data_IF_768967444644
#
_entry.id   IF_768967444644
#
_cell.length_a   1.000
_cell.length_b   1.000
_cell.length_c   1.000
_cell.angle_alpha   90.00
_cell.angle_beta   90.00
_cell.angle_gamma   90.00
#
_symmetry.space_group_name_H-M   'P 1'
#
loop_
_entity.id
_entity.type
_entity.pdbx_description
1 polymer ?
#
# COMPACT_ATOMS: atom_id res chain seq x y z
N UNK A 1 1.86 -2.15 -15.33
CA UNK A 1 1.06 -1.19 -14.55
C UNK A 1 -0.26 -2.14 -13.69
N UNK A 2 -0.46 -2.04 -12.39
CA UNK A 2 -1.24 -2.68 -11.69
C UNK A 2 -1.40 -1.37 -10.49
N UNK A 3 -2.62 -1.71 -9.55
CA UNK A 3 -2.63 -0.62 -8.51
C UNK A 3 -2.56 -1.39 -7.36
N UNK A 4 -1.51 -0.46 -6.20
CA UNK A 4 -1.59 -0.91 -5.01
C UNK A 4 -0.35 -0.02 -4.45
N UNK A 5 -0.19 -0.28 -2.99
CA UNK A 5 0.93 1.17 -2.85
C UNK A 5 1.08 0.53 -0.88
N UNK A 6 1.84 0.96 -0.60
CA UNK A 6 2.26 0.99 1.19
C UNK A 6 1.76 2.43 1.73
N UNK A 7 1.77 1.89 2.95
CA UNK A 7 1.47 2.95 3.73
C UNK A 7 2.15 4.18 3.87
N UNK A 8 3.37 4.27 3.33
CA UNK A 8 4.80 4.91 3.79
C UNK A 8 4.83 5.89 2.21
N UNK A 9 3.92 5.30 0.99
CA UNK A 9 3.51 5.90 -0.29
C UNK A 9 2.90 7.14 0.13
N UNK A 10 2.04 7.72 0.93
CA UNK A 10 0.81 8.14 1.41
C UNK A 10 2.05 9.21 2.12
N UNK A 11 2.54 9.36 3.26
CA UNK A 11 3.77 9.81 3.59
C UNK A 11 4.45 10.77 2.77
N UNK A 12 5.24 10.47 1.54
CA UNK A 12 6.32 10.18 0.86
C UNK A 12 5.13 10.91 -0.50
N UNK A 13 4.22 11.01 -0.73
CA UNK A 13 3.49 11.60 -1.13
C UNK A 13 3.06 12.84 -0.61
N UNK A 14 2.40 13.21 0.65
CA UNK A 14 2.20 14.35 1.62
C UNK A 14 3.69 14.88 1.70
N UNK A 15 4.87 14.60 1.57
CA UNK A 15 6.16 14.92 1.81
C UNK A 15 6.51 16.59 0.66
N UNK A 16 6.09 15.45 -1.10
CA UNK A 16 6.32 15.84 -2.03
C UNK A 16 5.61 16.50 -2.92
N UNK A 17 3.95 16.65 -2.11
CA UNK A 17 2.77 17.31 -3.32
C UNK A 17 2.16 17.82 -2.46
N UNK A 18 1.96 17.85 -1.14
CA UNK A 18 1.23 18.77 0.09
C UNK A 18 0.21 17.51 0.31
N UNK A 19 -1.30 18.29 0.48
CA UNK A 19 -2.89 17.84 0.67
C UNK A 19 -3.94 18.98 0.62
N UNK A 20 -4.48 18.67 0.25
CA UNK A 20 -6.10 19.30 -0.02
C UNK A 20 -6.80 18.67 0.97
N UNK A 21 -7.87 19.50 1.14
CA UNK A 21 -9.01 18.96 2.00
C UNK A 21 -10.05 18.33 1.12
N UNK A 22 -11.12 17.20 1.98
CA UNK A 22 -11.59 16.52 0.75
C UNK A 22 -12.55 17.41 0.16
N UNK A 23 -13.07 18.06 0.98
CA UNK A 23 -14.39 19.80 0.39
C UNK A 23 -13.72 20.11 -1.08
N UNK A 24 -12.85 20.37 -0.64
CA UNK A 24 -12.03 21.23 -1.69
C UNK A 24 -11.49 20.47 -3.09
N UNK A 25 -10.94 19.30 -3.30
CA UNK A 25 -10.91 17.99 -4.08
C UNK A 25 -11.10 16.84 -3.59
N UNK A 26 -13.05 16.76 -3.82
CA UNK A 26 -12.74 15.45 -3.54
C UNK A 26 -12.41 14.38 -4.37
N UNK A 27 -11.17 14.45 -5.57
CA UNK A 27 -11.30 13.09 -6.35
C UNK A 27 -12.19 12.71 -7.11
N UNK A 28 -13.58 12.93 -7.21
CA UNK A 28 -14.47 12.24 -7.00
C UNK A 28 -15.71 12.92 -8.91
N UNK A 29 -15.03 12.61 -10.03
CA UNK A 29 -15.23 13.57 -11.43
C UNK A 29 -16.31 11.96 -11.75
N UNK A 30 -16.34 10.76 -11.06
CA UNK A 30 -17.22 9.79 -11.76
C UNK A 30 -18.33 9.71 -12.20
N UNK A 31 -19.33 11.19 -12.20
CA UNK A 31 -21.02 10.94 -12.11
C UNK A 31 -21.54 10.23 -11.35
N UNK A 32 -21.02 9.61 -10.29
CA UNK A 32 -21.76 8.80 -9.11
C UNK A 32 -20.88 9.21 -7.87
N UNK A 33 -21.89 8.56 -7.26
CA UNK A 33 -21.39 9.64 -5.68
C UNK A 33 -20.22 8.74 -4.79
N UNK A 34 -20.09 7.71 -5.68
CA UNK A 34 -18.39 6.58 -5.26
C UNK A 34 -17.75 6.82 -6.17
N UNK A 35 -16.35 6.49 -5.93
CA UNK A 35 -15.30 5.95 -7.24
C UNK A 35 -15.26 4.82 -7.79
N UNK A 36 -15.32 4.97 -9.09
CA UNK A 36 -15.38 3.46 -9.40
C UNK A 36 -14.04 3.20 -9.90
N UNK A 37 -13.32 2.77 -9.17
CA UNK A 37 -11.89 2.90 -9.05
C UNK A 37 -11.37 1.07 -10.59
N UNK A 38 -12.80 0.19 -10.55
CA UNK A 38 -11.92 -0.93 -11.49
C UNK A 38 -12.13 -0.06 -12.67
N UNK A 39 -12.77 0.84 -13.18
CA UNK A 39 -13.12 1.39 -14.26
C UNK A 39 -12.08 2.33 -15.10
N UNK A 40 -11.20 2.89 -14.08
CA UNK A 40 -10.21 3.67 -14.09
C UNK A 40 -9.08 2.96 -14.14
N UNK A 41 -8.40 1.68 -13.30
CA UNK A 41 -7.77 1.30 -13.65
C UNK A 41 -7.30 0.38 -14.94
N UNK A 42 -8.79 -0.28 -15.16
CA UNK A 42 -8.79 -0.80 -16.33
C UNK A 42 -8.64 0.32 -17.86
N UNK A 43 -8.98 1.62 -18.00
CA UNK A 43 -8.49 2.40 -18.57
C UNK A 43 -7.00 2.99 -18.82
N UNK A 44 -6.59 2.78 -17.27
CA UNK A 44 -5.22 3.16 -17.41
C UNK A 44 -4.01 2.40 -17.39
N UNK A 45 -4.53 0.74 -17.31
CA UNK A 45 -3.86 -0.20 -17.92
C UNK A 45 -3.45 -0.61 -19.49
N UNK A 46 -5.01 -0.23 -19.62
CA UNK A 46 -5.27 -0.30 -21.24
C UNK A 46 -4.59 0.62 -22.10
N UNK A 47 -4.64 2.02 -21.46
CA UNK A 47 -3.32 3.06 -21.87
C UNK A 47 -2.05 2.98 -22.42
N UNK A 48 -1.81 2.68 -21.41
CA UNK A 48 -0.14 2.14 -20.85
C UNK A 48 0.32 1.08 -21.76
N UNK A 49 -0.89 -0.22 -22.03
CA UNK A 49 -0.41 -1.11 -22.28
C UNK A 49 -0.37 -1.32 -24.21
N UNK A 50 -1.09 -0.13 -24.36
CA UNK A 50 -1.29 0.71 -25.67
C UNK A 50 0.22 1.31 -26.31
N UNK A 51 0.16 2.21 -25.46
CA UNK A 51 1.42 2.94 -25.34
C UNK A 51 2.81 2.03 -25.62
N UNK A 52 2.87 1.74 -24.75
CA UNK A 52 4.06 0.49 -24.63
C UNK A 52 4.20 -0.33 -25.90
N UNK A 53 2.92 -1.14 -26.28
CA UNK A 53 2.91 -1.76 -27.69
C UNK A 53 2.70 -1.22 -28.23
N UNK A 54 2.76 -0.20 -28.71
CA UNK A 54 2.92 0.67 -30.22
C UNK A 54 3.84 1.81 -30.51
N UNK A 55 4.87 1.50 -29.39
CA UNK A 55 6.33 2.39 -29.63
C UNK A 55 6.96 1.93 -30.94
N UNK A 56 6.98 2.78 -31.79
CA UNK A 56 7.66 2.85 -33.05
C UNK A 56 9.46 2.90 -32.90
N UNK A 57 9.57 2.02 -33.54
CA UNK A 57 11.37 1.56 -33.34
C UNK A 57 11.73 1.64 -32.22
N UNK A 58 10.55 1.89 -31.12
CA UNK A 58 11.64 1.55 -29.87
C UNK A 58 12.03 2.50 -29.21
N UNK A 59 11.30 3.64 -30.00
CA UNK A 59 11.28 4.87 -29.39
C UNK A 59 9.52 5.77 -28.52
N UNK A 60 9.68 6.03 -27.47
CA UNK A 60 8.79 6.10 -26.79
C UNK A 60 8.42 7.89 -26.55
N UNK A 61 7.77 8.45 -26.74
CA UNK A 61 7.45 9.76 -27.10
C UNK A 61 7.00 10.17 -25.22
N UNK A 62 7.14 11.80 -25.28
CA UNK A 62 6.64 12.51 -24.01
C UNK A 62 4.75 12.43 -23.88
N UNK A 63 4.52 12.55 -24.94
CA UNK A 63 3.22 12.57 -24.63
C UNK A 63 2.13 11.80 -24.24
N UNK A 64 2.33 10.96 -24.08
CA UNK A 64 1.92 9.65 -23.20
C UNK A 64 1.62 10.13 -22.04
N UNK A 65 2.60 10.83 -21.68
CA UNK A 65 2.12 11.20 -20.14
C UNK A 65 1.36 12.21 -19.70
N UNK A 66 1.04 13.25 -20.77
CA UNK A 66 -0.29 14.31 -20.85
C UNK A 66 -1.30 13.62 -21.09
N UNK A 67 -1.51 12.66 -22.01
CA UNK A 67 -2.97 11.70 -22.04
C UNK A 67 -3.14 10.98 -21.03
N UNK A 68 -2.13 10.36 -19.93
CA UNK A 68 -2.31 9.64 -18.82
C UNK A 68 -2.67 10.71 -17.65
N UNK A 69 -2.20 11.69 -17.79
CA UNK A 69 -2.89 13.07 -16.65
C UNK A 69 -4.32 13.71 -17.50
N UNK A 70 -4.21 13.79 -18.51
CA UNK A 70 -5.49 13.83 -18.70
C UNK A 70 -7.04 12.52 -18.17
N UNK A 71 -6.51 11.36 -18.74
CA UNK A 71 -7.37 10.54 -18.44
C UNK A 71 -7.58 10.47 -16.48
N UNK A 72 -6.67 10.77 -15.49
CA UNK A 72 -6.43 11.27 -14.03
C UNK A 72 -7.46 12.29 -13.95
N UNK A 73 -7.38 13.66 -14.65
CA UNK A 73 -7.78 14.65 -14.38
C UNK A 73 -9.30 14.25 -14.66
N UNK A 74 -9.84 13.46 -15.92
CA UNK A 74 -11.41 13.34 -16.22
C UNK A 74 -11.90 12.34 -14.84
N UNK A 75 -11.16 11.80 -13.68
CA UNK A 75 -11.79 10.86 -13.38
C UNK A 75 -11.75 11.49 -11.76
N UNK A 76 -10.78 12.12 -11.34
CA UNK A 76 -10.41 12.93 -10.22
C UNK A 76 -10.91 14.45 -9.69
N UNK A 77 -10.70 14.86 -11.28
CA UNK A 77 -11.10 16.57 -11.52
C UNK A 77 -9.69 16.92 -11.69
N UNK A 78 -9.14 18.25 -11.82
CA UNK A 78 -8.24 18.78 -11.87
C UNK A 78 -7.17 18.94 -10.45
N UNK A 79 -6.52 18.75 -10.28
CA UNK A 79 -5.71 19.03 -8.89
C UNK A 79 -5.70 20.63 -8.94
N UNK A 80 -6.26 21.55 -7.67
CA UNK A 80 -5.69 22.83 -7.63
C UNK A 80 -4.28 22.75 -7.22
N UNK A 81 -3.87 23.86 -7.65
CA UNK A 81 -2.63 24.71 -7.42
C UNK A 81 -2.65 25.92 -6.33
N UNK A 82 -3.81 25.82 -6.18
CA UNK A 82 -4.05 27.24 -4.47
C UNK A 82 -5.56 26.49 -4.79
N UNK A 83 -5.99 27.11 -3.53
CA UNK A 83 -7.16 27.24 -2.63
C UNK A 83 -7.56 28.17 -1.63
N UNK A 84 -8.71 28.06 -1.58
CA UNK A 84 -9.31 28.73 0.04
C UNK A 84 -10.17 28.32 1.33
N UNK A 85 -9.27 27.79 2.32
CA UNK A 85 -10.05 26.63 3.03
C UNK A 85 -9.96 27.59 4.24
N UNK A 86 -11.48 27.71 4.80
CA UNK A 86 -11.40 28.27 6.44
C UNK A 86 -11.30 30.16 5.97
N UNK A 87 -11.33 30.54 5.06
CA UNK A 87 -11.35 32.29 4.68
C UNK A 87 -9.62 32.29 4.40
N UNK A 88 -8.60 31.22 4.15
CA UNK A 88 -7.44 31.42 4.07
C UNK A 88 -6.82 31.06 2.94
N UNK A 89 -5.97 31.56 1.99
CA UNK A 89 -5.60 30.81 0.85
C UNK A 89 -4.58 30.31 1.44
N UNK A 90 -4.39 28.69 0.25
CA UNK A 90 -3.27 27.49 0.42
C UNK A 90 -2.56 27.46 -0.68
N UNK A 91 -1.76 26.70 -1.21
CA UNK A 91 -1.34 25.68 -1.78
C UNK A 91 -1.00 24.17 -1.17
N UNK A 92 -1.38 22.80 -1.95
CA UNK A 92 -1.46 21.99 -1.14
C UNK A 92 -0.44 21.54 -0.16
N UNK A 93 0.87 22.13 -1.04
CA UNK A 93 2.38 22.13 0.39
C UNK A 93 2.87 23.33 1.55
N UNK A 94 2.03 24.09 1.35
CA UNK A 94 1.39 24.93 2.34
C UNK A 94 0.39 24.62 3.35
N UNK A 95 -0.82 24.12 2.89
CA UNK A 95 -1.86 23.41 4.10
C UNK A 95 -1.13 22.38 4.42
N UNK A 96 -0.48 21.24 3.83
CA UNK A 96 0.39 20.22 4.88
C UNK A 96 1.16 20.99 5.83
N UNK A 97 2.13 22.11 5.66
CA UNK A 97 2.50 22.90 6.53
C UNK A 97 2.14 22.97 7.85
N UNK A 98 0.78 23.25 7.57
CA UNK A 98 -0.18 24.18 8.39
C UNK A 98 -0.76 23.29 9.45
N UNK A 99 -0.66 21.54 9.43
CA UNK A 99 -1.38 21.08 10.31
C UNK A 99 -0.36 20.04 10.67
N UNK A 100 -0.97 19.93 12.43
CA UNK A 100 -0.07 19.84 13.36
C UNK A 100 0.38 18.22 13.42
N UNK A 101 0.69 17.68 12.47
CA UNK A 101 1.66 16.68 12.27
C UNK A 101 2.71 16.69 11.44
N UNK A 102 3.84 15.80 11.87
CA UNK A 102 4.92 15.44 11.06
C UNK A 102 4.92 14.63 10.61
N UNK A 103 5.56 14.51 9.21
CA UNK A 103 5.50 13.39 8.03
C UNK A 103 6.38 12.37 9.16
N UNK A 104 7.82 13.10 9.25
CA UNK A 104 8.85 12.82 9.61
C UNK A 104 8.47 11.71 10.85
N UNK A 105 7.50 12.01 11.68
CA UNK A 105 7.21 11.21 12.76
C UNK A 105 6.40 9.96 12.80
N UNK A 106 6.42 9.58 11.50
CA UNK A 106 5.78 8.22 10.95
C UNK A 106 6.54 7.15 10.35
N UNK A 107 6.66 6.33 11.38
CA UNK A 107 7.41 4.92 11.06
C UNK A 107 6.95 3.65 10.49
N UNK A 108 7.35 2.81 9.13
CA UNK A 108 6.81 1.90 9.25
C UNK A 108 7.67 0.36 10.21
N UNK A 109 6.83 -0.03 10.78
CA UNK A 109 7.68 -1.33 12.18
C UNK A 109 6.74 -2.80 11.59
N UNK A 110 7.78 -3.34 11.04
CA UNK A 110 7.68 -4.95 10.84
C UNK A 110 8.13 -5.80 11.45
N UNK A 111 7.70 -7.14 11.74
CA UNK A 111 8.64 -8.24 12.46
C UNK A 111 8.54 -9.42 11.23
N UNK A 112 9.59 -9.58 10.63
CA UNK A 112 10.29 -10.60 9.98
C UNK A 112 11.48 -11.29 10.06
N UNK A 113 11.54 -12.60 10.20
CA UNK A 113 12.95 -13.66 11.03
C UNK A 113 13.42 -13.93 10.03
N UNK A 114 13.36 -13.58 8.46
CA UNK A 114 14.46 -13.62 7.57
C UNK A 114 15.52 -12.20 7.69
N UNK A 115 15.16 -11.42 8.13
CA UNK A 115 15.93 -10.37 8.38
C UNK A 115 16.16 -9.94 9.22
N UNK A 116 17.67 -8.89 9.30
CA UNK A 116 18.22 -8.76 11.26
C UNK A 116 17.12 -7.88 11.95
N UNK A 117 16.88 -8.06 13.27
CA UNK A 117 16.20 -7.23 14.08
C UNK A 117 16.96 -5.96 14.55
N UNK A 118 16.39 -4.63 14.94
CA UNK A 118 16.93 -3.40 14.95
C UNK A 118 17.35 -2.91 13.31
N UNK A 119 17.37 -3.45 12.33
CA UNK A 119 18.14 -2.67 11.31
C UNK A 119 16.74 -2.71 10.30
N UNK A 120 17.01 -1.36 9.62
CA UNK A 120 15.77 -1.24 8.42
C UNK A 120 16.16 -2.44 7.35
N UNK A 121 15.08 -2.20 6.18
CA UNK A 121 15.17 -3.74 5.14
C UNK A 121 13.95 -2.82 4.30
N UNK A 122 13.86 -3.15 3.10
CA UNK A 122 12.95 -3.51 1.50
C UNK A 122 12.09 -4.54 2.05
N UNK A 123 10.68 -4.66 1.78
CA UNK A 123 9.93 -5.47 1.64
C UNK A 123 9.92 -5.22 -0.33
N UNK A 124 10.34 -6.21 -0.50
CA UNK A 124 10.68 -6.62 -2.47
C UNK A 124 8.80 -7.32 -2.46
N UNK A 125 7.90 -6.42 -2.56
CA UNK A 125 7.00 -6.99 -3.21
C UNK A 125 6.48 -5.52 -4.03
N UNK A 126 5.53 -6.05 -5.20
CA UNK A 126 5.10 -5.23 -6.29
C UNK A 126 4.14 -3.74 -5.50
N UNK A 127 3.16 -3.78 -4.45
CA UNK A 127 2.96 -2.88 -3.73
C UNK A 127 4.30 -1.71 -3.15
N UNK A 128 5.02 -2.20 -2.50
CA UNK A 128 5.83 -1.60 -2.52
C UNK A 128 6.68 -0.58 -3.38
N UNK A 129 6.26 -0.06 -4.48
CA UNK A 129 6.84 0.16 -5.31
C UNK A 129 7.74 1.86 -5.46
N UNK A 130 7.75 2.79 -3.94
CA UNK A 130 8.64 3.54 -3.71
C UNK A 130 9.71 3.44 -3.08
N UNK A 131 9.96 1.15 -2.90
CA UNK A 131 10.92 1.52 -2.27
C UNK A 131 11.51 1.38 -0.68
N UNK A 132 10.18 2.04 0.33
CA UNK A 132 10.10 2.59 1.23
C UNK A 132 11.04 1.05 2.29
N UNK A 133 11.82 2.07 3.32
CA UNK A 133 12.24 0.72 4.22
C UNK A 133 10.68 0.63 5.48
N UNK A 134 11.54 -0.84 6.19
CA UNK A 134 10.08 -0.89 7.25
C UNK A 134 11.57 -1.35 8.52
N UNK A 135 11.00 -0.69 9.66
CA UNK A 135 12.17 -1.03 10.37
C UNK A 135 11.26 -2.13 11.20
N UNK A 136 12.69 -3.11 11.25
CA UNK A 136 12.39 -4.61 11.85
C UNK A 136 12.53 -5.25 13.21
N UNK A 137 11.41 -5.58 14.44
CA UNK A 137 11.65 -5.65 15.38
C UNK A 137 10.89 -7.24 15.75
N UNK A 138 11.49 -7.22 16.85
CA UNK A 138 10.98 -9.18 17.36
C UNK A 138 9.52 -8.81 17.59
N UNK A 139 8.31 -9.53 17.21
CA UNK A 139 6.88 -9.88 17.35
C UNK A 139 6.51 -9.24 18.59
N UNK A 140 6.76 -9.35 19.64
CA UNK A 140 6.85 -9.26 20.89
C UNK A 140 6.96 -7.54 21.40
N UNK A 141 7.92 -7.25 20.95
CA UNK A 141 8.48 -5.61 20.61
C UNK A 141 7.30 -4.82 19.79
N UNK A 142 7.18 -5.31 18.59
CA UNK A 142 6.08 -4.69 17.54
C UNK A 142 5.08 -4.37 18.48
N UNK A 143 4.20 -5.89 18.98
CA UNK A 143 2.73 -5.45 19.80
C UNK A 143 3.06 -4.75 20.91
N UNK A 144 4.03 -4.71 21.77
CA UNK A 144 4.51 -3.53 22.45
C UNK A 144 4.44 -2.11 22.33
N UNK A 145 4.73 -1.99 20.69
CA UNK A 145 5.08 -0.70 20.28
C UNK A 145 3.56 -0.28 19.99
N UNK A 146 2.58 -1.36 19.69
CA UNK A 146 1.49 -0.92 19.16
C UNK A 146 0.20 -0.86 20.43
N UNK A 147 0.69 -1.36 21.30
CA UNK A 147 -0.46 -1.38 22.49
C UNK A 147 0.26 0.52 23.10
N UNK A 148 1.67 0.30 23.18
CA UNK A 148 1.90 1.82 23.83
C UNK A 148 1.27 2.70 22.72
N UNK A 149 1.25 2.51 21.67
CA UNK A 149 0.60 3.95 20.65
C UNK A 149 -1.07 4.08 20.81
N UNK A 150 -1.61 2.94 20.55
CA UNK A 150 -3.11 2.70 21.37
C UNK A 150 -3.32 3.46 22.72
N UNK A 151 -2.31 2.97 23.37
CA UNK A 151 -2.76 3.75 25.00
C UNK A 151 -2.56 5.06 25.32
N UNK A 152 -1.52 5.63 24.47
CA UNK A 152 -1.42 6.88 24.16
C UNK A 152 -2.07 7.96 23.03
N UNK A 153 -3.63 7.22 22.76
CA UNK A 153 -4.36 7.99 21.90
C UNK A 153 -4.28 7.86 20.35
N UNK A 154 -3.03 7.22 20.06
CA UNK A 154 -2.83 7.15 18.33
C UNK A 154 -3.41 6.11 17.35
N UNK A 155 -3.43 6.45 16.47
CA UNK A 155 -4.06 4.98 15.60
C UNK A 155 -2.81 4.41 14.98
N UNK A 156 -3.13 3.41 14.65
CA UNK A 156 -2.31 2.44 13.27
C UNK A 156 -2.99 2.19 12.51
N UNK A 157 -1.96 2.19 11.19
CA UNK A 157 -2.55 1.53 10.21
C UNK A 157 -1.53 0.23 9.98
N UNK A 158 -2.70 -0.81 9.92
CA UNK A 158 -2.19 -2.18 9.71
C UNK A 158 -1.82 -3.03 8.69
N UNK A 159 -1.11 -3.22 7.94
CA UNK A 159 -1.06 -3.78 6.40
C UNK A 159 -1.17 -5.18 6.89
N UNK A 160 -2.30 -6.13 6.28
CA UNK A 160 -2.34 -7.29 6.65
C UNK A 160 -2.92 -8.01 5.88
N UNK A 161 -2.49 -9.27 5.36
CA UNK A 161 -2.95 -10.23 4.48
C UNK A 161 -5.09 -10.46 5.08
N UNK A 162 -5.68 -10.37 4.72
CA UNK A 162 -7.14 -10.94 4.88
C UNK A 162 -7.49 -11.45 3.75
N UNK A 163 -7.32 -12.27 3.34
CA UNK A 163 -7.97 -13.54 1.87
C UNK A 163 -8.05 -15.01 2.95
N UNK A 164 -6.90 -14.99 3.86
CA UNK A 164 -6.93 -16.82 4.41
C UNK A 164 -7.54 -16.86 5.43
N UNK A 165 -8.14 -18.44 5.08
CA UNK A 165 -8.69 -18.96 5.66
C UNK A 165 -9.43 -18.54 7.30
N UNK A 166 -7.75 -18.58 7.80
CA UNK A 166 -8.13 -18.07 9.31
C UNK A 166 -8.52 -16.31 9.34
N UNK A 167 -8.98 -15.88 8.54
CA UNK A 167 -9.71 -14.33 9.04
C UNK A 167 -10.96 -14.68 8.70
N UNK A 168 -11.79 -14.37 9.63
CA UNK A 168 -12.98 -14.28 9.71
C UNK A 168 -13.72 -12.98 9.69
N UNK A 169 -14.06 -12.14 9.04
CA UNK A 169 -14.44 -10.92 8.74
C UNK A 169 -15.96 -10.87 9.58
N UNK A 170 -16.25 -11.62 9.91
CA UNK A 170 -18.06 -11.77 10.50
C UNK A 170 -18.06 -12.18 11.72
N UNK A 171 -17.23 -12.93 12.09
CA UNK A 171 -16.49 -13.30 13.94
C UNK A 171 -15.31 -12.22 14.36
N UNK A 172 -14.84 -11.34 13.34
CA UNK A 172 -13.34 -10.47 13.68
C UNK A 172 -12.45 -11.55 13.98
N UNK A 173 -12.23 -12.38 13.69
CA UNK A 173 -10.70 -12.79 14.57
C UNK A 173 -10.03 -13.25 13.13
N UNK A 174 -8.96 -13.24 13.54
CA UNK A 174 -7.59 -13.79 12.77
C UNK A 174 -7.33 -14.87 13.82
N UNK A 175 -6.29 -16.09 12.89
CA UNK A 175 -6.20 -17.56 13.13
C UNK A 175 -5.07 -17.99 12.50
N UNK A 176 -3.91 -18.36 12.83
CA UNK A 176 -3.14 -19.01 11.62
C UNK A 176 -4.12 -20.41 12.12
N UNK A 177 -4.32 -20.97 11.10
CA UNK A 177 -4.81 -22.51 11.29
C UNK A 177 -3.85 -23.49 11.20
N UNK A 178 -4.27 -24.09 12.48
CA UNK A 178 -3.23 -25.35 12.71
C UNK A 178 -2.79 -26.65 11.37
N UNK A 179 -4.04 -26.81 10.97
CA UNK A 179 -3.84 -27.45 9.57
C UNK A 179 -4.38 -27.21 8.36
N UNK A 180 -4.59 -26.21 8.00
CA UNK A 180 -4.86 -25.75 6.36
C UNK A 180 -4.11 -24.51 6.21
N UNK A 181 -3.12 -23.88 5.38
CA UNK A 181 -2.82 -22.95 4.71
C UNK A 181 -4.11 -23.26 3.47
N UNK A 182 -4.11 -21.89 2.82
CA UNK A 182 -4.75 -21.92 1.27
C UNK A 182 -3.55 -22.44 0.60
N UNK A 183 -4.45 -24.03 -0.16
CA UNK A 183 -3.54 -24.45 -1.61
C UNK A 183 -2.28 -25.58 -0.57
N UNK A 184 -2.75 -26.03 0.37
CA UNK A 184 -2.70 -27.45 0.83
C UNK A 184 -2.82 -28.11 1.42
N UNK A 185 -3.15 -29.41 0.69
CA UNK A 185 -4.29 -30.18 0.70
C UNK A 185 -3.30 -31.82 1.37
N UNK A 186 -4.22 -33.07 2.00
CA UNK A 186 -3.60 -34.15 1.94
C UNK A 186 -2.15 -34.26 2.89
N UNK A 187 -1.40 -35.01 2.74
CA UNK A 187 0.06 -35.00 3.36
C UNK A 187 0.72 -33.87 3.81
N UNK A 188 0.18 -32.59 3.03
CA UNK A 188 1.12 -31.30 3.40
C UNK A 188 0.34 -30.49 4.46
N UNK A 189 -1.21 -30.85 4.34
CA UNK A 189 -1.83 -30.40 5.46
C UNK A 189 -0.97 -31.01 7.10
N UNK A 190 -1.07 -32.36 6.91
CA UNK A 190 -0.76 -32.91 8.27
C UNK A 190 0.74 -32.53 8.45
N UNK A 191 1.71 -32.24 7.42
CA UNK A 191 3.18 -31.58 7.95
C UNK A 191 3.20 -30.03 8.74
N UNK A 192 2.18 -29.36 7.90
CA UNK A 192 2.05 -28.28 8.39
C UNK A 192 1.33 -27.92 9.82
N UNK A 193 0.71 -29.31 10.14
CA UNK A 193 -0.40 -29.09 11.21
C UNK A 193 0.96 -29.23 12.90
N UNK A 194 1.64 -29.83 12.30
CA UNK A 194 3.36 -30.31 13.04
C UNK A 194 4.47 -29.44 13.16
N UNK A 195 4.67 -28.60 12.94
CA UNK A 195 5.55 -27.51 12.41
C UNK A 195 4.84 -26.47 14.15
N UNK A 196 6.19 -25.92 14.58
CA UNK A 196 5.63 -25.12 15.47
C UNK A 196 5.86 -23.98 15.00
N UNK A 197 5.11 -22.89 15.70
CA UNK A 197 5.02 -21.53 14.93
C UNK A 197 6.33 -20.83 14.30
N UNK A 198 7.37 -20.75 15.26
CA UNK A 198 8.53 -20.47 14.56
C UNK A 198 8.93 -20.91 13.08
N UNK A 199 8.78 -22.32 12.79
CA UNK A 199 8.83 -23.04 11.49
C UNK A 199 7.52 -23.04 10.56
N UNK A 200 6.32 -22.53 11.00
CA UNK A 200 5.43 -22.07 10.47
C UNK A 200 5.59 -20.33 9.81
N UNK A 201 5.95 -19.89 10.64
CA UNK A 201 6.07 -18.64 10.08
C UNK A 201 7.78 -18.75 9.01
N UNK A 202 8.54 -19.58 9.49
CA UNK A 202 9.78 -19.20 8.26
C UNK A 202 9.02 -20.50 7.27
N UNK A 203 8.33 -21.13 7.40
CA UNK A 203 7.52 -21.54 6.03
C UNK A 203 7.00 -20.90 5.29
N UNK A 204 6.02 -19.97 5.54
CA UNK A 204 5.16 -18.81 4.92
C UNK A 204 6.23 -17.61 4.13
N UNK A 205 7.57 -17.75 4.54
CA UNK A 205 8.31 -16.66 3.82
C UNK A 205 8.37 -17.27 2.75
N UNK A 206 8.97 -18.61 2.54
CA UNK A 206 9.25 -19.76 1.54
C UNK A 206 8.15 -19.66 0.45
N UNK A 207 7.29 -19.05 0.47
CA UNK A 207 5.84 -18.95 -0.58
C UNK A 207 6.18 -17.34 -0.81
N UNK A 208 6.47 -16.42 -0.13
CA UNK A 208 6.77 -15.17 -0.57
C UNK A 208 8.38 -15.17 -1.29
N UNK A 209 8.52 -15.75 -2.08
CA UNK A 209 9.66 -15.92 -3.02
C UNK A 209 9.67 -14.41 -3.72
N UNK A 210 10.42 -13.58 -3.94
CA UNK A 210 10.41 -12.54 -4.62
C UNK A 210 9.87 -12.97 -6.45
N UNK A 211 9.26 -12.15 -6.72
CA UNK A 211 8.62 -12.02 -7.77
C UNK A 211 9.87 -12.33 -9.16
N UNK A 212 10.99 -12.58 -9.02
CA UNK A 212 11.72 -12.65 -10.14
C UNK A 212 11.82 -13.51 -11.04
N UNK A 213 10.80 -14.51 -11.19
CA UNK A 213 10.34 -15.55 -12.05
C UNK A 213 8.99 -15.08 -12.47
N UNK A 214 8.22 -14.21 -12.32
CA UNK A 214 6.98 -13.90 -12.94
C UNK A 214 7.65 -12.86 -14.58
N UNK A 215 8.27 -13.62 -15.31
CA UNK A 215 8.22 -12.97 -16.54
C UNK A 215 7.48 -11.96 -17.30
N UNK A 216 7.42 -10.93 -16.62
CA UNK A 216 6.35 -9.58 -17.62
C UNK A 216 7.00 -10.15 -19.00
#
# INVERSE_FOLDING_TARGET
>A
FAEGGAAHDVIEGIKKYGIVPQEVYPGLNYGTEKPVFGELDAALKAYLDAVIKARNNGVLTTAWQDGLNALLDTYFGVRPEKFTYEGKEYTPESFAASLPIKMDDYVDVGSFTHHPFYTEFIIEVPDNWMWGTVYNVPLEEMMAVVDNALANGYSIEWATDVSEKGFDRIKAIGIIPETDIDGMEGTEAEKWGKLSAAEKEAALYKFDKPVKEKKI
#
